data_IF_506283186644
#
_entry.id   IF_506283186644
#
_cell.length_a   1.000
_cell.length_b   1.000
_cell.length_c   1.000
_cell.angle_alpha   90.00
_cell.angle_beta   90.00
_cell.angle_gamma   90.00
#
_symmetry.space_group_name_H-M   'P 1'
#
loop_
_entity.id
_entity.type
_entity.pdbx_description
1 polymer ?
#
# COMPACT_ATOMS: atom_id res chain seq x y z
N UNK A 1 -6.21 -17.54 7.22
CA UNK A 1 -6.07 -15.68 7.66
C UNK A 1 -4.35 -15.55 6.58
N UNK A 2 -5.32 -14.64 5.69
CA UNK A 2 -4.29 -14.57 4.45
C UNK A 2 -3.14 -13.03 4.70
N UNK A 3 -1.94 -12.70 4.56
CA UNK A 3 -1.16 -11.75 4.95
C UNK A 3 -1.91 -10.30 4.54
N UNK A 4 -2.02 -9.71 5.70
CA UNK A 4 -2.68 -8.22 5.49
C UNK A 4 -0.65 -7.60 5.04
N UNK A 5 -1.42 -6.69 3.74
CA UNK A 5 0.13 -5.79 3.38
C UNK A 5 -0.56 -4.49 3.95
N UNK A 6 0.44 -3.48 3.98
CA UNK A 6 0.22 -1.90 4.42
C UNK A 6 0.93 -1.36 4.13
N UNK A 7 0.85 0.55 3.32
CA UNK A 7 1.68 1.20 3.11
C UNK A 7 1.89 1.58 4.31
N UNK A 8 2.76 2.17 5.11
CA UNK A 8 2.32 2.76 6.25
C UNK A 8 4.12 4.19 6.88
N UNK A 9 3.18 5.18 7.15
CA UNK A 9 4.42 6.65 7.09
C UNK A 9 5.37 6.56 8.69
N UNK A 10 5.71 7.33 9.08
CA UNK A 10 6.30 7.82 10.06
C UNK A 10 5.55 7.88 11.20
N UNK A 11 4.67 8.42 10.69
CA UNK A 11 3.25 9.04 11.71
C UNK A 11 2.38 7.94 12.41
N UNK A 12 3.03 6.31 11.66
CA UNK A 12 1.60 5.15 11.59
C UNK A 12 0.47 5.50 10.98
N UNK A 13 0.47 6.00 9.69
CA UNK A 13 -1.19 6.22 9.15
C UNK A 13 -1.20 4.56 8.19
N UNK A 14 -1.59 3.82 8.53
CA UNK A 14 -1.56 2.60 7.75
C UNK A 14 -2.55 2.38 6.43
N UNK A 15 -2.45 1.90 5.21
CA UNK A 15 -3.49 2.22 4.02
C UNK A 15 -3.15 0.51 3.78
N UNK A 16 -4.16 -0.05 3.99
CA UNK A 16 -4.53 -1.62 3.35
C UNK A 16 -3.80 -1.39 1.86
N UNK A 17 -3.70 -2.40 1.76
CA UNK A 17 -3.40 -2.81 -0.48
C UNK A 17 -3.75 -4.06 -0.57
N UNK A 18 -4.81 -4.05 -1.29
CA UNK A 18 -5.75 -5.13 -1.92
C UNK A 18 -5.55 -5.34 -3.41
N UNK A 19 -5.57 -6.22 -3.91
CA UNK A 19 -5.11 -7.53 -3.47
C UNK A 19 -3.94 -7.76 -2.87
N UNK A 20 -3.43 -8.76 -1.97
CA UNK A 20 -2.16 -8.68 -1.19
C UNK A 20 -1.10 -9.35 -2.40
N UNK A 21 -1.65 -9.86 -2.52
CA UNK A 21 -0.67 -10.50 -3.72
C UNK A 21 0.37 -9.63 -4.71
N UNK A 22 -0.57 -8.84 -5.20
CA UNK A 22 0.34 -7.89 -6.24
C UNK A 22 0.92 -6.83 -5.36
N UNK A 23 1.24 -6.99 -4.06
CA UNK A 23 2.10 -5.87 -3.40
C UNK A 23 2.86 -6.92 -2.23
N UNK A 24 2.72 -8.28 -2.02
CA UNK A 24 3.47 -8.93 -1.39
C UNK A 24 5.30 -8.96 -1.87
N UNK A 25 5.51 -9.22 -2.95
CA UNK A 25 6.78 -8.42 -3.55
C UNK A 25 7.46 -7.63 -3.58
N UNK A 26 6.59 -6.28 -2.99
CA UNK A 26 7.88 -5.23 -2.76
C UNK A 26 7.80 -5.06 -1.37
N UNK A 27 7.25 -5.91 -0.37
CA UNK A 27 7.68 -5.75 0.67
C UNK A 27 9.31 -4.87 1.25
N UNK A 28 9.18 -3.93 1.91
CA UNK A 28 10.76 -3.37 1.98
C UNK A 28 10.94 -2.19 0.85
N UNK A 29 10.68 -2.61 0.25
CA UNK A 29 10.66 -1.02 -1.28
C UNK A 29 9.76 -0.06 -0.91
N UNK A 30 10.41 1.24 -1.29
CA UNK A 30 9.18 2.26 -1.31
C UNK A 30 8.71 2.06 -2.53
N UNK A 31 7.55 2.41 -2.68
CA UNK A 31 6.43 2.24 -4.15
C UNK A 31 5.62 3.15 -4.18
N UNK A 32 5.21 3.26 -5.71
CA UNK A 32 3.57 3.71 -5.78
C UNK A 32 2.69 3.34 -5.83
N UNK A 33 1.44 3.24 -5.70
CA UNK A 33 0.57 2.49 -5.32
C UNK A 33 -0.63 3.10 -6.03
N UNK A 34 -1.48 3.11 -7.15
CA UNK A 34 -2.58 3.33 -7.95
C UNK A 34 -3.62 2.59 -8.13
N UNK A 35 -4.39 3.45 -7.13
CA UNK A 35 -6.09 2.74 -7.52
C UNK A 35 -7.08 2.92 -6.61
N UNK A 36 -8.06 2.51 -6.45
CA UNK A 36 -9.88 3.09 -5.75
C UNK A 36 -9.06 2.88 -4.05
N UNK A 37 -9.22 4.07 -3.66
CA UNK A 37 -9.36 4.58 -2.09
C UNK A 37 -10.44 4.21 -1.76
N UNK A 38 -10.63 3.85 -0.38
CA UNK A 38 -11.87 4.21 0.34
C UNK A 38 -11.07 3.95 1.70
N UNK A 39 -12.12 4.96 2.67
CA UNK A 39 -12.39 5.25 4.01
C UNK A 39 -13.27 4.82 4.55
N UNK A 40 -13.43 4.52 5.65
CA UNK A 40 -14.80 4.05 6.62
C UNK A 40 -14.25 4.37 8.26
N UNK A 41 -15.32 5.00 9.20
CA UNK A 41 -14.63 4.62 10.63
C UNK A 41 -14.17 3.37 11.13
N UNK A 42 -14.95 2.28 10.98
CA UNK A 42 -15.19 0.87 11.34
C UNK A 42 -14.35 0.27 10.05
N UNK A 43 -13.95 0.29 9.31
CA UNK A 43 -12.94 -0.82 8.21
C UNK A 43 -11.45 0.02 7.81
N UNK A 44 -11.63 1.32 8.36
CA UNK A 44 -9.93 2.08 8.04
C UNK A 44 -9.67 2.62 6.70
N UNK A 45 -8.62 2.42 6.62
CA UNK A 45 -7.75 2.83 4.85
C UNK A 45 -7.75 1.78 3.80
N UNK A 46 -8.13 1.79 3.22
CA UNK A 46 -8.03 0.43 2.25
C UNK A 46 -7.72 0.93 0.46
N UNK A 47 -6.88 0.88 0.25
CA UNK A 47 -6.08 1.00 -1.21
C UNK A 47 -6.50 -0.57 -2.43
N UNK A 48 -7.53 -0.38 -3.11
CA UNK A 48 -7.75 -1.58 -4.25
C UNK A 48 -6.57 -0.93 -5.60
N UNK A 49 -5.80 -2.05 -5.42
CA UNK A 49 -4.33 -1.52 -6.18
C UNK A 49 -4.61 -1.90 -7.77
N UNK A 50 -4.30 -0.82 -8.89
CA UNK A 50 -4.54 -1.10 -9.98
C UNK A 50 -3.23 -1.06 -10.56
N UNK A 51 -2.10 -0.80 -10.11
CA UNK A 51 -0.80 -0.70 -10.54
C UNK A 51 -0.01 -0.32 -9.21
N UNK A 52 0.82 -1.43 -9.57
CA UNK A 52 2.38 -0.68 -8.35
C UNK A 52 3.61 -0.69 -8.94
N UNK A 53 4.05 0.31 -8.70
CA UNK A 53 5.63 0.56 -9.08
C UNK A 53 7.00 0.98 -8.13
N UNK A 54 7.58 0.14 -8.31
CA UNK A 54 8.95 1.27 -7.40
C UNK A 54 9.45 2.30 -7.61
N UNK A 55 9.20 3.12 -6.97
CA UNK A 55 10.11 4.40 -6.77
C UNK A 55 11.44 4.34 -6.81
N UNK A 56 11.84 4.69 -8.09
CA UNK A 56 13.29 4.97 -8.06
C UNK A 56 13.83 6.29 -7.20
N UNK A 57 14.70 6.37 -6.43
CA UNK A 57 15.38 7.16 -5.35
C UNK A 57 15.80 8.19 -6.10
N UNK A 58 15.43 9.03 -7.32
CA UNK A 58 16.15 10.15 -7.86
C UNK A 58 16.81 11.39 -6.15
N UNK A 59 18.04 10.33 -6.50
CA UNK A 59 19.00 11.69 -5.54
C UNK A 59 19.16 12.69 -6.24
N UNK A 60 18.70 14.00 -5.65
CA UNK A 60 19.16 15.36 -6.61
C UNK A 60 19.73 15.88 -5.99
#
# INVERSE_FOLDING_TARGET
>A
MGAHYWIEDEDLNRVEIRPGERIAPYVGDRVRVTGRFSYAPDAGRVIEADAVAVEESREQ
#
